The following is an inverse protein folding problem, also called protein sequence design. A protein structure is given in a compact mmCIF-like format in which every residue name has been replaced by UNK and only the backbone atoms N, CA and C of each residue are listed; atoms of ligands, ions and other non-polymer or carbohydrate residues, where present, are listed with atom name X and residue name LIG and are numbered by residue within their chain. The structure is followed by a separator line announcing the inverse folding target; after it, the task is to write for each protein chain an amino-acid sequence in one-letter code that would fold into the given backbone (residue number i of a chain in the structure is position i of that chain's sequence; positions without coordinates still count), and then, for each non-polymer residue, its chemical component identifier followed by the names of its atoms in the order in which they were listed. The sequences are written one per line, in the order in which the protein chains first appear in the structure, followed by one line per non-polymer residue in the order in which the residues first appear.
data_IF_301856097910
#
_entry.id   IF_301856097910
#
_cell.length_a   1.000
_cell.length_b   1.000
_cell.length_c   1.000
_cell.angle_alpha   90.00
_cell.angle_beta   90.00
_cell.angle_gamma   90.00
#
_symmetry.space_group_name_H-M   'P 1'
#
loop_
_entity.id
_entity.type
_entity.pdbx_description
1 polymer ?
#
# COMPACT_ATOMS: atom_id res chain seq x y z
N UNK A 1 -16.92 -44.21 -22.86
CA UNK A 1 -18.30 -43.16 -22.53
C UNK A 1 -16.80 -42.21 -21.35
N UNK A 2 -16.42 -43.36 -20.35
CA UNK A 2 -15.57 -42.81 -19.32
C UNK A 2 -14.82 -41.55 -19.60
N UNK A 3 -13.95 -41.71 -21.14
CA UNK A 3 -13.12 -40.76 -21.50
C UNK A 3 -13.53 -39.39 -21.16
N UNK A 4 -15.05 -39.25 -22.17
CA UNK A 4 -15.80 -37.68 -22.33
C UNK A 4 -15.85 -37.41 -20.88
N UNK A 5 -16.38 -38.04 -20.05
CA UNK A 5 -16.70 -37.63 -18.45
C UNK A 5 -15.33 -37.16 -17.97
N UNK A 6 -14.34 -37.83 -18.10
CA UNK A 6 -13.21 -37.16 -17.49
C UNK A 6 -12.33 -35.91 -17.99
N UNK A 7 -12.28 -35.76 -19.38
CA UNK A 7 -11.96 -34.47 -20.01
C UNK A 7 -13.23 -33.36 -19.94
N UNK A 8 -14.72 -33.53 -19.34
CA UNK A 8 -15.58 -32.68 -18.83
C UNK A 8 -15.45 -32.30 -17.54
N UNK A 9 -14.18 -33.41 -16.69
CA UNK A 9 -14.31 -33.03 -15.50
C UNK A 9 -12.82 -31.75 -15.05
N UNK A 10 -11.94 -32.50 -16.50
CA UNK A 10 -10.83 -31.23 -15.98
C UNK A 10 -11.19 -29.82 -17.03
N UNK A 11 -11.94 -29.86 -17.54
CA UNK A 11 -12.28 -28.91 -18.23
C UNK A 11 -13.75 -27.46 -17.13
N UNK A 12 -14.03 -28.42 -16.53
CA UNK A 12 -15.13 -27.91 -15.25
C UNK A 12 -13.97 -27.43 -14.15
N UNK A 13 -13.08 -28.11 -13.50
CA UNK A 13 -11.86 -28.05 -12.84
C UNK A 13 -11.50 -26.02 -12.95
N UNK A 14 -10.80 -26.08 -14.27
CA UNK A 14 -10.21 -25.62 -14.37
C UNK A 14 -11.09 -24.09 -14.41
N UNK A 15 -12.36 -24.26 -15.36
CA UNK A 15 -13.12 -22.75 -14.99
C UNK A 15 -13.25 -22.44 -13.50
N UNK A 16 -13.44 -23.12 -12.47
CA UNK A 16 -13.70 -22.53 -11.45
C UNK A 16 -12.59 -22.07 -10.58
N UNK A 17 -11.31 -22.80 -10.68
CA UNK A 17 -9.98 -22.21 -10.10
C UNK A 17 -9.64 -20.31 -10.99
N UNK A 18 -10.39 -20.07 -11.80
CA UNK A 18 -10.79 -19.06 -12.48
C UNK A 18 -11.38 -17.88 -11.85
N UNK A 19 -12.30 -18.04 -11.27
CA UNK A 19 -13.45 -17.27 -10.46
C UNK A 19 -12.51 -16.80 -9.33
N UNK A 20 -11.62 -15.85 -9.08
CA UNK A 20 -10.97 -15.07 -7.89
C UNK A 20 -11.94 -13.71 -7.45
N UNK A 21 -13.11 -14.06 -6.75
CA UNK A 21 -13.82 -12.73 -6.15
C UNK A 21 -12.67 -11.87 -5.38
N UNK A 22 -12.29 -11.27 -5.77
CA UNK A 22 -11.53 -10.30 -4.87
C UNK A 22 -12.32 -8.76 -4.87
N UNK A 23 -13.28 -8.66 -3.74
CA UNK A 23 -13.53 -7.54 -3.29
C UNK A 23 -12.20 -6.61 -2.58
N UNK A 24 -12.15 -5.48 -2.59
CA UNK A 24 -11.21 -4.28 -2.09
C UNK A 24 -11.79 -3.80 -1.48
N UNK A 25 -11.59 -4.17 0.30
CA UNK A 25 -11.98 -2.52 0.98
C UNK A 25 -11.02 -1.50 0.07
N UNK A 26 -11.80 -0.22 0.84
CA UNK A 26 -11.28 0.76 0.00
C UNK A 26 -9.90 1.02 0.81
N UNK A 27 -8.57 1.78 0.13
CA UNK A 27 -7.53 1.52 0.22
C UNK A 27 -7.62 1.82 2.01
N UNK A 28 -6.99 1.09 3.19
CA UNK A 28 -6.39 1.38 4.26
C UNK A 28 -5.32 1.49 4.39
N UNK A 29 -5.25 3.11 5.20
CA UNK A 29 -3.95 3.10 5.28
C UNK A 29 -3.34 2.26 6.56
N UNK A 30 -2.27 1.31 6.03
CA UNK A 30 -1.60 0.20 6.83
C UNK A 30 -0.36 0.82 7.16
N UNK A 31 0.58 0.57 8.64
CA UNK A 31 1.53 0.27 8.76
C UNK A 31 2.42 -0.71 9.48
N UNK A 32 3.71 -1.12 8.98
CA UNK A 32 4.21 -2.14 9.67
C UNK A 32 5.26 -1.80 10.61
N UNK A 33 5.39 -2.13 11.71
CA UNK A 33 6.72 -1.95 12.42
C UNK A 33 7.14 -3.36 12.99
N UNK A 34 8.82 -3.33 12.84
CA UNK A 34 9.25 -4.58 12.92
C UNK A 34 9.59 -4.15 14.79
N UNK A 35 9.27 -5.43 15.02
CA UNK A 35 9.60 -5.38 16.58
C UNK A 35 10.97 -6.41 16.96
N UNK A 36 11.95 -5.31 17.86
CA UNK A 36 12.87 -5.50 18.21
C UNK A 36 13.48 -6.76 18.86
N UNK A 37 13.80 -7.83 17.80
CA UNK A 37 14.35 -9.22 18.56
C UNK A 37 15.64 -9.45 17.68
N UNK A 38 16.17 -10.52 18.14
CA UNK A 38 17.58 -10.62 17.16
C UNK A 38 17.76 -11.00 16.03
N UNK A 39 16.38 -10.99 15.13
CA UNK A 39 16.03 -10.92 13.93
C UNK A 39 16.10 -10.97 12.99
N UNK A 40 16.05 -10.48 11.65
CA UNK A 40 15.72 -9.67 10.52
C UNK A 40 14.25 -9.38 10.60
N UNK A 41 13.84 -8.92 10.31
CA UNK A 41 12.21 -8.81 9.80
C UNK A 41 12.27 -8.69 8.50
N UNK A 42 11.10 -9.40 8.05
CA UNK A 42 10.90 -9.13 6.51
C UNK A 42 8.87 -9.38 6.00
N UNK A 43 8.93 -8.59 5.29
CA UNK A 43 7.44 -8.09 4.82
C UNK A 43 7.28 -8.48 3.41
N UNK A 44 6.19 -9.34 2.97
CA UNK A 44 5.64 -9.85 1.51
C UNK A 44 4.22 -8.44 1.57
N UNK A 45 4.02 -8.47 0.42
CA UNK A 45 2.74 -7.53 0.33
C UNK A 45 2.25 -8.53 -1.28
N UNK A 46 1.05 -8.83 -1.31
CA UNK A 46 0.27 -9.09 -3.00
C UNK A 46 -0.67 -7.68 -3.18
N UNK A 47 -0.29 -7.45 -4.42
CA UNK A 47 -1.18 -6.73 -4.41
C UNK A 47 -2.40 -6.59 -5.91
N UNK A 48 -3.44 -6.78 -5.65
CA UNK A 48 -4.29 -7.01 -6.93
C UNK A 48 -4.25 -5.92 -8.07
N UNK A 49 -3.06 -5.47 -8.59
CA UNK A 49 -3.34 -4.57 -9.54
C UNK A 49 -1.80 -4.53 -10.00
N UNK A 50 -1.55 -4.18 -11.42
CA UNK A 50 -0.19 -4.63 -11.80
C UNK A 50 0.45 -3.11 -11.61
N UNK A 51 -0.52 -2.01 -11.48
CA UNK A 51 0.05 -0.72 -11.39
C UNK A 51 -0.31 -0.26 -9.59
N UNK A 52 -0.45 -0.79 -8.50
CA UNK A 52 -0.81 -0.65 -7.57
C UNK A 52 -0.66 0.66 -6.66
N UNK A 53 0.18 1.58 -7.71
CA UNK A 53 1.17 2.48 -6.78
C UNK A 53 1.21 2.53 -5.55
N UNK A 54 1.93 3.15 -4.62
CA UNK A 54 2.65 3.55 -3.25
C UNK A 54 2.36 5.03 -3.11
N UNK A 55 2.05 5.45 -2.27
CA UNK A 55 1.70 7.05 -1.41
C UNK A 55 2.05 6.62 0.23
N UNK A 56 3.21 7.10 0.18
CA UNK A 56 4.30 7.17 1.91
C UNK A 56 3.36 8.46 2.30
N UNK A 57 2.93 8.52 3.48
CA UNK A 57 2.33 9.72 3.99
C UNK A 57 3.44 10.95 4.06
N UNK A 58 4.09 10.36 4.53
CA UNK A 58 5.52 11.00 5.10
C UNK A 58 5.72 12.20 4.43
N UNK A 59 6.27 11.58 3.01
CA UNK A 59 6.17 12.01 1.50
C UNK A 59 5.33 13.08 1.26
N UNK A 60 3.51 12.35 1.41
CA UNK A 60 2.78 12.79 0.46
C UNK A 60 2.59 14.54 1.35
N UNK A 61 2.67 14.57 2.87
CA UNK A 61 2.07 15.70 3.18
C UNK A 61 3.50 16.64 3.62
N UNK A 62 4.75 16.23 3.64
CA UNK A 62 6.08 16.87 4.28
C UNK A 62 6.95 17.11 2.87
N UNK A 63 6.99 15.74 2.43
CA UNK A 63 7.77 16.15 0.87
C UNK A 63 7.44 16.21 -0.42
N UNK A 64 6.59 16.73 -0.13
CA UNK A 64 5.53 16.79 -1.65
C UNK A 64 6.42 17.88 -2.41
N UNK A 65 6.42 17.76 -3.69
CA UNK A 65 6.47 19.15 -4.39
C UNK A 65 5.73 19.39 -5.71
N UNK A 66 5.30 20.40 -5.41
CA UNK A 66 5.48 21.39 -4.39
C UNK A 66 5.05 21.27 -3.53
N UNK A 67 5.55 21.74 -2.33
CA UNK A 67 5.42 22.08 -0.81
C UNK A 67 4.05 22.24 -0.73
N UNK A 68 3.59 21.72 0.40
CA UNK A 68 1.76 22.34 1.16
C UNK A 68 2.43 23.59 2.09
N UNK A 69 1.56 24.46 1.93
CA UNK A 69 1.98 25.87 2.83
C UNK A 69 1.88 25.18 4.12
N UNK A 70 3.14 26.08 4.86
CA UNK A 70 2.97 25.80 6.58
C UNK A 70 1.96 26.36 7.00
N UNK A 71 1.12 27.59 6.70
CA UNK A 71 0.18 27.34 7.69
C UNK A 71 -1.01 26.72 7.73
N UNK A 72 -1.38 26.12 6.07
CA UNK A 72 -2.27 24.55 5.74
C UNK A 72 -1.94 23.67 6.83
N UNK A 73 -0.54 22.98 7.17
CA UNK A 73 0.10 21.87 8.07
C UNK A 73 -0.20 22.46 9.36
N UNK A 74 0.14 23.40 9.92
CA UNK A 74 0.08 23.73 11.28
C UNK A 74 -1.37 23.96 11.57
N UNK A 75 -2.38 24.45 10.94
CA UNK A 75 -3.72 24.26 11.46
C UNK A 75 -4.40 23.28 11.50
N UNK A 76 -3.78 21.72 10.16
CA UNK A 76 -4.10 20.68 10.43
C UNK A 76 -3.68 19.64 11.79
N UNK A 77 -2.58 19.81 11.28
CA UNK A 77 -2.10 19.14 12.71
C UNK A 77 -2.24 19.88 14.48
N UNK A 78 -2.55 20.49 14.27
CA UNK A 78 -2.53 21.89 15.47
C UNK A 78 -0.83 22.17 15.95
N UNK A 79 0.22 22.21 15.38
CA UNK A 79 1.45 22.54 15.41
C UNK A 79 1.88 24.12 15.33
N UNK A 80 3.12 24.30 15.64
CA UNK A 80 3.94 25.04 15.51
C UNK A 80 4.81 24.92 13.73
N UNK A 81 4.93 26.56 13.21
CA UNK A 81 5.41 26.09 11.52
C UNK A 81 6.74 25.84 11.90
N UNK A 82 7.05 26.19 12.84
CA UNK A 82 8.75 25.53 13.07
C UNK A 82 8.97 23.98 13.01
N UNK A 83 7.60 22.93 14.09
CA UNK A 83 7.56 21.52 13.48
C UNK A 83 7.32 21.35 12.16
N UNK A 84 6.61 22.15 11.66
CA UNK A 84 5.85 22.00 9.61
C UNK A 84 7.49 22.07 8.88
N UNK A 85 8.40 23.34 9.85
CA UNK A 85 9.30 23.31 8.30
C UNK A 85 10.85 22.21 9.10
N UNK A 86 10.82 22.24 10.37
CA UNK A 86 11.43 21.09 10.50
C UNK A 86 11.34 19.43 9.89
N UNK A 87 9.71 19.32 9.48
CA UNK A 87 9.60 17.79 9.38
C UNK A 87 9.52 17.90 7.79
N UNK A 88 9.55 19.28 7.04
CA UNK A 88 9.54 19.36 5.63
C UNK A 88 10.80 19.08 5.46
N UNK A 89 12.06 19.53 6.52
CA UNK A 89 13.13 19.21 6.03
C UNK A 89 14.25 18.01 6.35
N UNK A 90 12.99 16.86 6.26
CA UNK A 90 13.05 16.08 6.86
C UNK A 90 13.32 15.00 5.65
N UNK A 91 14.32 14.17 5.24
CA UNK A 91 14.15 13.27 3.99
C UNK A 91 12.78 12.21 4.42
N UNK A 92 11.93 12.45 2.87
CA UNK A 92 10.98 11.51 2.77
C UNK A 92 11.24 10.51 1.65
N UNK A 93 10.65 9.44 1.81
CA UNK A 93 11.20 8.45 0.71
C UNK A 93 10.31 8.21 -0.40
N UNK A 94 10.76 8.75 -1.79
CA UNK A 94 10.13 8.82 -2.52
C UNK A 94 9.25 7.35 -3.22
N UNK A 95 8.39 7.33 -3.68
CA UNK A 95 7.59 6.13 -4.13
C UNK A 95 8.31 6.06 -5.50
N UNK A 96 8.92 6.72 -6.60
CA UNK A 96 9.11 6.59 -7.43
C UNK A 96 10.80 5.94 -8.06
#
# INVERSE_FOLDING_TARGET
MALKYFVLIIAILAVVTSISHASDPSPLQDFCVAVNDSMNAVAFAGLCSQNPGVITIENAVFGSNPSISDDVLAKAFQIDKKVVDYLQSQFWWDNN
#
